data_IF_102637967238
#
_entry.id   IF_102637967238
#
_cell.length_a   1.000
_cell.length_b   1.000
_cell.length_c   1.000
_cell.angle_alpha   90.00
_cell.angle_beta   90.00
_cell.angle_gamma   90.00
#
_symmetry.space_group_name_H-M   'P 1'
#
loop_
_entity.id
_entity.type
_entity.pdbx_description
1 polymer ?
#
# COMPACT_ATOMS: atom_id res chain seq x y z
N UNK A 1 13.68 -19.64 -17.19
CA UNK A 1 14.56 -19.20 -16.80
C UNK A 1 13.36 -18.85 -15.22
N UNK A 2 13.84 -19.88 -14.02
CA UNK A 2 13.05 -19.42 -13.28
C UNK A 2 13.49 -18.04 -11.75
N UNK A 3 12.89 -17.73 -11.35
CA UNK A 3 13.19 -16.52 -10.45
C UNK A 3 14.31 -16.94 -9.41
N UNK A 4 14.65 -18.17 -9.15
CA UNK A 4 15.79 -18.37 -8.43
C UNK A 4 16.67 -18.44 -8.73
N UNK A 5 16.98 -18.34 -10.38
CA UNK A 5 18.01 -18.18 -11.32
C UNK A 5 18.58 -16.20 -11.70
N UNK A 6 17.21 -15.44 -11.48
CA UNK A 6 17.57 -14.19 -11.44
C UNK A 6 18.31 -13.53 -9.76
N UNK A 7 17.23 -14.27 -8.62
CA UNK A 7 18.24 -13.93 -7.35
C UNK A 7 19.44 -14.70 -6.98
N UNK A 8 20.01 -15.80 -7.66
CA UNK A 8 20.96 -16.01 -7.66
C UNK A 8 22.50 -15.09 -8.46
N UNK A 9 21.90 -14.68 -9.29
CA UNK A 9 22.65 -13.78 -10.07
C UNK A 9 22.73 -11.95 -10.08
N UNK A 10 21.91 -11.55 -8.87
CA UNK A 10 21.97 -10.69 -8.21
C UNK A 10 22.83 -10.56 -6.87
N UNK A 11 22.95 -11.78 -6.43
CA UNK A 11 23.77 -12.21 -5.35
C UNK A 11 25.01 -12.22 -5.96
N UNK A 12 25.61 -13.12 -6.98
CA UNK A 12 27.02 -12.75 -7.29
C UNK A 12 27.04 -11.20 -8.25
N UNK A 13 26.65 -10.56 -8.58
CA UNK A 13 26.59 -9.86 -8.86
C UNK A 13 27.55 -8.71 -7.99
N UNK A 14 27.26 -8.96 -6.76
CA UNK A 14 28.36 -7.98 -5.88
C UNK A 14 29.37 -8.24 -4.89
N UNK A 15 30.49 -7.80 -5.72
CA UNK A 15 31.65 -7.69 -5.75
C UNK A 15 32.36 -6.79 -6.62
N UNK A 16 32.52 -4.97 -6.35
CA UNK A 16 33.36 -4.19 -6.79
C UNK A 16 33.00 -3.07 -5.95
N UNK A 17 33.63 -3.35 -4.35
CA UNK A 17 33.27 -1.73 -3.80
C UNK A 17 34.91 -1.11 -3.34
N UNK A 18 35.43 -0.85 -4.70
CA UNK A 18 36.94 -0.75 -4.36
C UNK A 18 37.69 0.29 -5.82
N UNK A 19 36.75 1.51 -6.09
CA UNK A 19 37.41 2.60 -6.70
C UNK A 19 36.64 3.65 -6.56
N UNK A 20 36.91 4.31 -5.40
CA UNK A 20 36.65 5.76 -4.76
C UNK A 20 37.96 6.56 -4.67
N UNK A 21 38.85 6.52 -5.61
CA UNK A 21 40.12 7.67 -5.42
C UNK A 21 40.87 8.45 -6.58
N UNK A 22 40.00 7.85 -7.91
CA UNK A 22 40.46 8.92 -8.31
C UNK A 22 39.26 9.39 -9.89
N UNK A 23 38.48 10.59 -9.37
CA UNK A 23 37.77 11.15 -10.10
C UNK A 23 37.80 12.89 -10.34
N UNK A 24 38.04 13.66 -11.45
CA UNK A 24 38.56 15.16 -11.05
C UNK A 24 37.51 15.78 -10.74
N UNK A 25 37.55 16.68 -9.68
CA UNK A 25 36.24 17.66 -9.07
C UNK A 25 35.41 18.74 -10.69
N UNK A 26 34.85 18.35 -10.84
CA UNK A 26 33.78 18.92 -12.06
C UNK A 26 33.28 18.96 -11.27
N UNK A 27 32.87 20.82 -11.36
CA UNK A 27 31.96 21.77 -10.91
C UNK A 27 30.41 21.49 -11.29
N UNK A 28 29.04 21.36 -10.08
CA UNK A 28 28.08 21.23 -9.69
C UNK A 28 27.15 21.63 -11.17
N UNK A 29 27.28 21.74 -12.37
CA UNK A 29 26.34 22.00 -13.46
C UNK A 29 24.94 21.13 -13.06
N UNK A 30 24.06 22.04 -11.91
CA UNK A 30 22.70 21.53 -11.76
C UNK A 30 21.62 21.84 -12.74
N UNK A 31 20.65 20.67 -12.41
CA UNK A 31 20.15 20.78 -13.78
C UNK A 31 18.80 21.81 -13.35
N UNK A 32 18.89 22.88 -13.85
CA UNK A 32 17.32 23.81 -13.52
C UNK A 32 16.12 22.55 -13.68
N UNK A 33 15.84 22.49 -11.95
CA UNK A 33 14.37 21.75 -12.01
C UNK A 33 13.31 22.69 -12.00
N UNK A 34 12.18 22.69 -13.04
CA UNK A 34 11.02 23.34 -13.14
C UNK A 34 10.28 22.57 -11.39
N UNK A 35 10.26 23.52 -10.77
CA UNK A 35 9.20 23.61 -9.98
C UNK A 35 8.16 23.96 -10.26
N UNK A 36 7.64 22.49 -10.52
CA UNK A 36 5.90 21.72 -10.97
C UNK A 36 5.29 21.23 -10.12
N UNK A 37 4.06 21.59 -9.53
CA UNK A 37 3.08 20.73 -8.52
C UNK A 37 2.20 20.41 -8.92
N UNK A 38 2.64 19.17 -9.49
CA UNK A 38 1.76 17.78 -9.74
C UNK A 38 2.91 17.00 -9.98
N UNK A 39 2.21 15.38 -9.59
CA UNK A 39 2.29 14.00 -9.54
C UNK A 39 3.94 14.03 -9.27
N UNK A 40 4.58 14.16 -7.93
CA UNK A 40 5.59 13.44 -7.02
C UNK A 40 5.37 12.49 -7.21
N UNK A 41 6.19 11.57 -8.30
CA UNK A 41 6.23 9.71 -7.85
C UNK A 41 6.30 9.84 -6.82
N UNK A 42 5.62 9.48 -6.23
CA UNK A 42 6.01 9.38 -4.52
C UNK A 42 6.67 7.83 -4.41
N UNK A 43 7.91 7.76 -3.94
CA UNK A 43 9.05 6.92 -4.31
C UNK A 43 8.39 5.63 -3.01
N UNK A 44 7.80 4.38 -3.97
CA UNK A 44 6.97 3.42 -3.35
C UNK A 44 7.49 3.11 -1.86
N UNK A 45 8.77 2.98 -2.02
CA UNK A 45 9.35 2.52 -0.66
C UNK A 45 9.04 3.75 0.40
N UNK A 46 8.64 5.45 0.11
CA UNK A 46 8.54 6.48 1.13
C UNK A 46 7.27 6.24 1.49
N UNK A 47 6.10 5.89 0.43
CA UNK A 47 4.72 5.52 0.72
C UNK A 47 4.45 4.17 1.70
N UNK A 48 4.92 3.34 1.15
CA UNK A 48 4.56 2.29 2.22
C UNK A 48 5.12 2.15 3.68
N UNK A 49 6.64 3.04 3.52
CA UNK A 49 6.39 3.51 5.27
C UNK A 49 6.04 4.27 6.20
N UNK A 50 5.21 5.24 5.05
CA UNK A 50 4.04 5.92 5.48
C UNK A 50 2.79 5.44 5.99
N UNK A 51 2.53 4.79 5.51
CA UNK A 51 1.13 3.51 5.50
C UNK A 51 1.63 2.67 7.03
N UNK A 52 2.40 1.88 6.66
CA UNK A 52 3.26 0.93 8.04
C UNK A 52 2.87 1.90 9.30
N UNK A 53 3.56 3.41 9.36
CA UNK A 53 3.87 3.99 10.52
C UNK A 53 2.11 4.25 11.02
N UNK A 54 1.54 4.87 9.95
CA UNK A 54 -0.01 5.09 10.37
C UNK A 54 -1.01 3.76 10.97
N UNK A 55 -0.39 2.53 10.22
CA UNK A 55 -1.24 1.46 10.49
C UNK A 55 -0.60 0.89 11.95
N UNK A 56 0.46 1.03 12.09
CA UNK A 56 1.04 0.88 13.65
C UNK A 56 0.17 1.69 14.66
N UNK A 57 -0.36 2.25 14.49
CA UNK A 57 -1.14 3.33 15.81
C UNK A 57 -2.58 2.86 15.78
N UNK A 58 -2.76 2.32 14.91
CA UNK A 58 -4.40 1.86 15.15
C UNK A 58 -4.26 0.78 16.51
N UNK A 59 -5.16 0.97 17.36
CA UNK A 59 -5.45 0.15 18.75
C UNK A 59 -6.93 -0.84 18.63
N UNK A 60 -6.21 -2.05 18.54
CA UNK A 60 -7.67 -3.03 18.10
C UNK A 60 -8.43 -3.22 19.20
N UNK A 61 -8.39 -2.91 20.37
CA UNK A 61 -9.52 -2.73 21.76
C UNK A 61 -10.20 -1.36 21.89
N UNK A 62 -9.63 -0.72 20.97
CA UNK A 62 -10.67 0.59 21.20
C UNK A 62 -10.89 1.12 19.83
N UNK A 63 -12.19 1.03 19.42
CA UNK A 63 -12.73 1.49 18.37
C UNK A 63 -13.23 2.26 18.59
N UNK A 64 -13.42 3.53 17.35
CA UNK A 64 -13.94 4.59 17.19
C UNK A 64 -15.79 4.57 17.07
N UNK A 65 -16.52 5.71 16.95
CA UNK A 65 -17.43 6.15 17.35
C UNK A 65 -17.94 5.18 16.05
N UNK A 66 -19.15 4.57 16.17
CA UNK A 66 -19.80 4.12 15.34
C UNK A 66 -19.32 2.67 15.01
N UNK A 67 -18.22 2.15 14.90
CA UNK A 67 -18.17 0.68 15.06
C UNK A 67 -18.22 -0.31 16.03
N UNK A 68 -18.33 -1.59 15.60
CA UNK A 68 -18.82 -2.99 16.81
C UNK A 68 -16.83 -2.92 17.18
N UNK A 69 -16.63 -3.39 18.56
CA UNK A 69 -15.52 -3.56 18.87
C UNK A 69 -15.02 -5.42 17.88
N UNK A 70 -15.83 -5.90 17.71
CA UNK A 70 -15.27 -7.00 16.62
C UNK A 70 -15.32 -6.52 15.74
N UNK A 71 -16.24 -5.55 14.65
CA UNK A 71 -16.10 -5.01 13.53
C UNK A 71 -14.33 -4.47 13.37
N UNK A 72 -14.14 -3.62 13.95
CA UNK A 72 -12.97 -2.46 14.37
C UNK A 72 -11.20 -3.88 14.58
N UNK A 73 -11.64 -4.69 15.14
CA UNK A 73 -10.66 -5.24 15.20
C UNK A 73 -10.65 -6.48 14.03
N UNK A 74 -11.45 -6.69 13.57
CA UNK A 74 -11.62 -7.60 11.94
C UNK A 74 -10.73 -6.66 10.93
N UNK A 75 -11.34 -5.14 10.58
CA UNK A 75 -10.71 -4.23 10.27
C UNK A 75 -9.43 -4.13 10.27
N UNK A 76 -8.77 -3.84 11.48
CA UNK A 76 -7.85 -3.37 11.64
C UNK A 76 -6.94 -5.11 11.16
N UNK A 77 -7.07 -5.84 11.25
CA UNK A 77 -6.17 -6.91 11.40
C UNK A 77 -6.98 -7.49 9.62
N UNK A 78 -7.70 -7.11 8.86
CA UNK A 78 -7.94 -6.69 7.31
C UNK A 78 -6.97 -5.95 6.97
N UNK A 79 -6.53 -4.65 7.63
CA UNK A 79 -5.71 -3.31 7.13
C UNK A 79 -4.09 -4.00 7.29
N UNK A 80 -3.96 -4.67 8.57
CA UNK A 80 -2.59 -5.47 8.34
C UNK A 80 -2.28 -6.22 7.36
N UNK A 81 -2.71 -7.45 6.95
CA UNK A 81 -3.06 -8.14 6.39
C UNK A 81 -2.82 -7.83 4.48
N UNK A 82 -3.75 -6.81 4.59
CA UNK A 82 -3.78 -6.17 3.04
C UNK A 82 -2.21 -5.55 2.78
N UNK A 83 -1.67 -5.00 4.23
CA UNK A 83 -0.19 -4.24 3.58
C UNK A 83 0.65 -5.24 3.10
N UNK A 84 1.03 -6.29 4.21
CA UNK A 84 1.83 -7.01 4.48
C UNK A 84 2.20 -7.85 2.71
N UNK A 85 0.68 -8.37 2.40
CA UNK A 85 0.95 -9.26 1.63
C UNK A 85 0.39 -8.26 0.15
N UNK A 86 0.27 -7.36 -0.16
CA UNK A 86 -0.62 -6.41 -1.19
C UNK A 86 -0.09 -5.05 -1.19
N UNK A 87 0.39 -4.65 -0.36
CA UNK A 87 0.49 -2.69 -0.35
C UNK A 87 1.92 -2.44 -1.75
N UNK A 88 2.29 -3.40 -1.40
CA UNK A 88 3.65 -3.04 -2.58
C UNK A 88 3.23 -3.01 -4.28
N UNK A 89 2.45 -3.84 -4.48
CA UNK A 89 1.71 -4.43 -5.97
C UNK A 89 0.59 -3.86 -6.14
N UNK A 90 -0.06 -2.98 -4.55
CA UNK A 90 -1.01 -2.42 -5.02
C UNK A 90 -0.19 -0.42 -5.51
N UNK A 91 0.25 -0.17 -4.57
CA UNK A 91 1.23 0.94 -5.08
C UNK A 91 1.60 1.03 -6.26
N UNK A 92 2.33 0.17 -7.12
CA UNK A 92 2.72 -0.05 -8.47
C UNK A 92 1.87 -0.34 -9.18
N UNK A 93 0.38 -0.45 -9.03
CA UNK A 93 -0.58 -0.69 -10.01
C UNK A 93 -1.53 0.67 -9.75
N UNK A 94 -1.21 1.58 -8.94
CA UNK A 94 -2.22 3.07 -8.60
C UNK A 94 -2.75 3.49 -8.16
N UNK A 95 -3.10 2.17 -7.26
CA UNK A 95 -3.58 2.51 -5.50
C UNK A 95 -3.12 3.02 -4.79
N UNK A 96 -4.18 4.40 -4.22
CA UNK A 96 -4.00 5.12 -3.01
C UNK A 96 -4.13 4.24 -1.82
N UNK A 97 -4.00 5.13 -0.69
CA UNK A 97 -4.40 4.63 0.12
C UNK A 97 -6.13 4.69 0.92
N UNK A 98 -6.95 5.56 -0.15
CA UNK A 98 -8.29 5.71 -0.05
C UNK A 98 -8.98 4.54 -0.19
N UNK A 99 -8.37 3.97 -1.69
CA UNK A 99 -8.87 2.77 -2.29
C UNK A 99 -8.41 1.19 -1.39
N UNK A 100 -7.52 1.26 -0.89
CA UNK A 100 -7.33 0.13 0.32
C UNK A 100 -8.19 0.58 1.74
N UNK A 101 -8.12 1.32 2.36
CA UNK A 101 -8.26 1.33 3.58
C UNK A 101 -9.12 2.55 3.80
N UNK A 102 -9.99 3.23 2.99
CA UNK A 102 -10.81 4.13 3.31
C UNK A 102 -12.09 3.56 4.09
N UNK A 103 -12.88 4.20 4.52
CA UNK A 103 -13.68 3.32 5.87
C UNK A 103 -14.99 4.44 5.64
N UNK A 104 -16.30 3.72 5.64
CA UNK A 104 -17.47 4.22 5.88
C UNK A 104 -17.66 3.52 7.13
N UNK A 105 -18.27 4.96 7.94
CA UNK A 105 -19.13 4.59 9.29
C UNK A 105 -20.35 4.39 9.08
N UNK A 106 -20.53 3.07 10.31
CA UNK A 106 -22.05 2.69 10.16
C UNK A 106 -22.43 1.80 9.06
N UNK A 107 -21.30 1.51 7.88
CA UNK A 107 -21.50 0.85 6.38
C UNK A 107 -20.52 -0.21 6.27
N UNK A 108 -21.14 -1.57 6.39
CA UNK A 108 -19.73 -2.56 6.50
C UNK A 108 -19.39 -2.83 4.98
N UNK A 109 -19.89 -2.44 3.77
CA UNK A 109 -19.29 -2.75 2.91
C UNK A 109 -18.66 -1.47 1.61
N UNK A 110 -18.78 -0.22 2.21
CA UNK A 110 -18.70 0.97 1.76
C UNK A 110 -17.45 1.65 1.25
N UNK A 111 -16.68 1.49 2.20
CA UNK A 111 -15.21 1.90 1.85
C UNK A 111 -14.27 1.05 0.96
N UNK A 112 -12.65 1.41 1.16
CA UNK A 112 -11.88 0.51 0.68
C UNK A 112 -11.98 -0.71 0.77
N UNK A 113 -11.07 -1.89 0.03
CA UNK A 113 -10.46 -3.44 0.18
C UNK A 113 -11.03 -3.97 1.32
N UNK A 114 -10.14 -3.60 2.56
CA UNK A 114 -10.04 -3.48 3.87
C UNK A 114 -11.39 -3.67 4.69
N UNK A 115 -12.24 -2.83 4.41
CA UNK A 115 -13.75 -2.69 5.00
C UNK A 115 -14.59 -3.52 3.71
N UNK A 116 -14.34 -4.22 2.75
CA UNK A 116 -15.04 -5.06 1.67
C UNK A 116 -14.75 -6.21 2.05
N UNK A 117 -13.09 -6.88 2.43
CA UNK A 117 -12.85 -8.59 2.30
C UNK A 117 -13.65 -8.74 4.07
N UNK A 118 -13.70 -8.45 5.09
CA UNK A 118 -14.10 -8.45 6.28
C UNK A 118 -14.22 -9.95 6.22
N UNK A 119 -12.32 -10.06 6.65
CA UNK A 119 -11.71 -11.71 6.68
C UNK A 119 -11.54 -12.70 5.62
N UNK A 120 -12.13 -12.92 4.30
CA UNK A 120 -12.30 -13.12 3.26
C UNK A 120 -10.66 -13.73 3.09
N UNK A 121 -10.21 -12.90 3.51
CA UNK A 121 -8.47 -12.77 3.18
C UNK A 121 -7.99 -13.41 1.39
N UNK A 122 -9.17 -13.10 0.39
CA UNK A 122 -8.95 -13.39 -0.78
C UNK A 122 -8.99 -12.47 -1.22
N UNK A 123 -7.75 -11.83 -2.22
CA UNK A 123 -7.49 -10.57 -2.91
C UNK A 123 -6.53 -11.27 -4.13
N UNK A 124 -7.24 -10.60 -5.34
CA UNK A 124 -6.13 -10.67 -6.09
C UNK A 124 -6.04 -9.42 -7.20
N UNK A 125 -5.01 -9.05 -7.33
CA UNK A 125 -4.23 -7.66 -7.90
C UNK A 125 -4.29 -7.81 -9.75
N UNK A 126 -4.93 -7.72 -10.23
CA UNK A 126 -4.41 -7.65 -11.85
C UNK A 126 -4.73 -6.49 -12.75
N UNK A 127 -4.16 -6.09 -13.57
CA UNK A 127 -4.29 -5.01 -14.84
C UNK A 127 -5.07 -3.35 -13.67
N UNK A 128 -4.41 -2.83 -12.52
CA UNK A 128 -5.01 -2.54 -12.04
C UNK A 128 -6.33 -2.32 -10.93
N UNK A 129 -6.59 -3.61 -11.62
CA UNK A 129 -8.32 -3.94 -10.49
C UNK A 129 -7.81 -5.12 -9.68
N UNK A 130 -8.65 -4.97 -8.05
CA UNK A 130 -8.78 -5.71 -7.06
C UNK A 130 -10.20 -6.50 -7.70
N UNK A 131 -9.56 -8.01 -7.44
CA UNK A 131 -10.85 -9.18 -7.56
C UNK A 131 -10.92 -9.63 -5.92
N UNK A 132 -11.96 -9.62 -5.28
CA UNK A 132 -12.37 -9.79 -3.94
C UNK A 132 -12.77 -11.05 -3.99
N UNK A 133 -12.67 -12.12 -3.55
CA UNK A 133 -13.56 -12.87 -3.45
C UNK A 133 -14.74 -13.25 -2.09
N UNK A 134 -15.93 -13.29 -1.83
CA UNK A 134 -16.77 -13.02 -0.34
C UNK A 134 -17.64 -13.72 -0.66
N UNK A 135 -17.68 -14.58 0.07
CA UNK A 135 -19.37 -15.72 0.39
C UNK A 135 -19.23 -16.38 -0.84
N UNK A 136 -18.49 -16.42 -1.81
CA UNK A 136 -18.43 -17.66 -3.20
C UNK A 136 -18.79 -16.59 -4.14
N UNK A 137 -18.74 -15.10 -3.74
CA UNK A 137 -19.33 -13.92 -5.19
C UNK A 137 -17.78 -13.21 -5.13
N UNK A 138 -17.61 -13.27 -6.24
CA UNK A 138 -16.53 -12.54 -7.13
C UNK A 138 -16.84 -11.01 -7.10
N UNK A 139 -16.26 -10.16 -6.09
CA UNK A 139 -16.46 -8.86 -6.70
C UNK A 139 -14.71 -7.75 -7.08
N UNK A 140 -15.26 -7.02 -8.05
CA UNK A 140 -14.28 -5.82 -8.66
C UNK A 140 -14.18 -4.73 -8.01
N UNK A 141 -12.85 -4.18 -8.02
CA UNK A 141 -12.76 -2.77 -7.48
C UNK A 141 -12.00 -2.06 -8.27
N UNK A 142 -12.01 -1.22 -8.46
CA UNK A 142 -11.17 -0.18 -9.34
C UNK A 142 -10.63 0.97 -7.74
N UNK A 143 -9.15 1.13 -7.91
CA UNK A 143 -8.56 2.28 -6.93
C UNK A 143 -9.41 3.07 -6.49
N UNK A 144 -9.98 3.72 -6.99
CA UNK A 144 -10.93 4.38 -6.69
C UNK A 144 -12.57 4.19 -5.48
N UNK A 145 -12.49 2.72 -5.10
CA UNK A 145 -13.18 2.48 -4.55
C UNK A 145 -13.93 3.21 -3.02
N UNK A 146 -12.69 3.78 -2.51
CA UNK A 146 -12.90 4.29 -1.09
C UNK A 146 -12.65 5.95 -0.94
N UNK A 147 -12.69 6.29 -2.63
CA UNK A 147 -12.70 7.95 -2.67
C UNK A 147 -13.77 8.46 -1.72
N UNK A 148 -12.79 9.67 -1.18
CA UNK A 148 -13.99 10.71 -0.42
C UNK A 148 -14.43 9.48 1.07
N UNK A 149 -13.57 8.98 1.42
CA UNK A 149 -14.01 8.05 2.64
C UNK A 149 -12.47 8.42 3.62
N UNK A 150 -13.37 8.61 4.77
CA UNK A 150 -12.09 8.98 5.57
C UNK A 150 -10.91 7.21 5.70
N UNK A 151 -9.66 7.38 5.92
CA UNK A 151 -9.01 6.64 6.19
C UNK A 151 -9.04 5.79 7.49
N UNK A 152 -8.93 4.09 7.80
CA UNK A 152 -9.07 3.69 8.85
C UNK A 152 -8.13 4.09 9.78
N UNK A 153 -6.69 4.92 9.98
CA UNK A 153 -5.71 5.73 10.92
C UNK A 153 -6.46 6.92 11.10
N UNK A 154 -7.48 7.52 10.17
CA UNK A 154 -8.21 8.82 10.58
C UNK A 154 -9.14 8.83 12.00
N UNK A 155 -9.99 7.78 11.56
CA UNK A 155 -11.31 7.41 12.70
C UNK A 155 -10.30 6.93 13.71
N UNK A 156 -9.29 6.02 13.83
CA UNK A 156 -9.01 5.37 14.82
C UNK A 156 -8.03 6.09 15.59
#
# INVERSE_FOLDING_TARGET
MSWRDQAKAILEAGHNRHVRHDSPQSDPIVPNVPNVPGVVALDPARVLKVWHGRLAKLEPLRPPDGFGKSEWADLVDDSWWLYENFASVAVRQGWGAQGLWGVRVGVSHGGGLAQLMRTSRSVLFSDGIATVMRLGVQMKRNPECGQGCPLVWEVG
#
